data_IF_040919376632
#
_entry.id   IF_040919376632
#
_cell.length_a   1.000
_cell.length_b   1.000
_cell.length_c   1.000
_cell.angle_alpha   90.00
_cell.angle_beta   90.00
_cell.angle_gamma   90.00
#
_symmetry.space_group_name_H-M   'P 1'
#
loop_
_entity.id
_entity.type
_entity.pdbx_description
1 polymer ?
#
# COMPACT_ATOMS: atom_id res chain seq x y z
N UNK A 1 -15.79 30.45 6.69
CA UNK A 1 -16.28 28.62 6.78
C UNK A 1 -14.84 28.32 5.57
N UNK A 2 -14.11 27.62 6.15
CA UNK A 2 -13.04 27.04 5.10
C UNK A 2 -12.64 25.62 5.54
N UNK A 3 -13.24 24.97 4.19
CA UNK A 3 -12.53 23.82 4.00
C UNK A 3 -11.63 22.99 4.70
N UNK A 4 -11.63 22.67 5.86
CA UNK A 4 -10.39 21.86 6.23
C UNK A 4 -10.04 20.76 5.36
N UNK A 5 -8.57 21.00 4.45
CA UNK A 5 -7.71 19.98 4.08
C UNK A 5 -7.79 19.07 4.66
N UNK A 6 -8.48 17.61 4.74
CA UNK A 6 -7.71 16.62 5.64
C UNK A 6 -5.59 16.06 5.21
N UNK A 7 -5.05 16.93 5.82
CA UNK A 7 -3.73 16.65 5.97
C UNK A 7 -3.82 15.63 6.56
N UNK A 8 -2.69 14.80 5.56
CA UNK A 8 -2.23 12.90 6.66
C UNK A 8 -1.89 13.50 7.89
N UNK A 9 -1.93 12.26 8.84
CA UNK A 9 -1.69 12.85 10.17
C UNK A 9 -0.26 12.88 10.30
N UNK A 10 0.45 13.51 10.74
CA UNK A 10 2.28 13.96 10.86
C UNK A 10 3.33 12.78 11.83
N UNK A 11 2.34 12.50 12.73
CA UNK A 11 3.17 11.81 13.78
C UNK A 11 2.72 10.33 14.52
N UNK A 12 1.92 9.84 13.51
CA UNK A 12 1.26 8.08 13.85
C UNK A 12 2.18 6.95 13.45
N UNK A 13 2.88 6.42 14.40
CA UNK A 13 3.45 5.19 14.01
C UNK A 13 2.12 4.33 12.70
N UNK A 14 3.21 4.03 11.72
CA UNK A 14 2.14 3.18 10.45
C UNK A 14 2.71 1.85 10.75
N UNK A 15 2.24 0.69 10.29
CA UNK A 15 2.25 -0.07 9.13
C UNK A 15 1.96 0.16 7.45
N UNK A 16 3.29 -0.21 6.86
CA UNK A 16 2.81 -0.06 5.32
C UNK A 16 3.49 -1.39 4.09
N UNK A 17 2.87 -1.62 3.87
CA UNK A 17 3.05 -2.79 2.87
C UNK A 17 2.66 -2.48 1.64
N UNK A 18 3.58 -2.84 0.28
CA UNK A 18 3.10 -3.74 -1.04
C UNK A 18 2.07 -4.68 -1.25
N UNK A 19 1.00 -4.20 -1.80
CA UNK A 19 0.09 -5.33 -2.13
C UNK A 19 0.37 -5.80 -3.36
N UNK A 20 1.02 -6.94 -3.69
CA UNK A 20 1.11 -7.88 -4.83
C UNK A 20 0.01 -8.64 -5.35
N UNK A 21 -0.17 -8.25 -6.89
CA UNK A 21 -1.31 -8.91 -7.43
C UNK A 21 -1.00 -9.98 -8.25
N UNK A 22 -1.06 -11.20 -8.65
CA UNK A 22 -1.27 -11.77 -9.99
C UNK A 22 -2.62 -12.26 -10.05
N UNK A 23 -2.74 -12.41 -11.21
CA UNK A 23 -4.45 -12.16 -12.15
C UNK A 23 -4.07 -13.62 -12.75
N UNK A 24 -5.02 -13.90 -12.93
CA UNK A 24 -5.54 -15.22 -13.81
C UNK A 24 -5.14 -14.97 -14.85
N UNK A 25 -3.77 -16.25 -15.33
CA UNK A 25 -2.82 -15.90 -16.30
C UNK A 25 -2.15 -15.46 -16.15
N UNK A 26 -1.89 -14.58 -15.36
CA UNK A 26 -0.24 -13.74 -15.46
C UNK A 26 0.74 -14.74 -14.63
N UNK A 27 1.99 -14.90 -15.17
CA UNK A 27 3.52 -15.71 -14.25
C UNK A 27 3.99 -15.11 -13.50
N UNK A 28 3.65 -13.63 -13.09
CA UNK A 28 3.85 -13.17 -11.98
C UNK A 28 3.53 -11.92 -11.36
N UNK A 29 3.68 -11.76 -10.31
CA UNK A 29 2.97 -10.83 -9.37
C UNK A 29 3.59 -9.28 -9.92
N UNK A 30 2.43 -8.45 -9.76
CA UNK A 30 2.62 -6.90 -10.18
C UNK A 30 2.10 -6.18 -8.61
N UNK A 31 2.84 -5.00 -8.88
CA UNK A 31 2.17 -4.42 -7.60
C UNK A 31 1.35 -3.00 -8.01
N UNK A 32 -0.26 -3.40 -7.39
CA UNK A 32 -1.19 -2.87 -7.47
C UNK A 32 -1.63 -1.42 -6.56
N UNK A 33 -1.12 -2.20 -5.30
CA UNK A 33 -1.24 -1.21 -4.17
C UNK A 33 -0.31 -0.95 -3.26
N UNK A 34 -0.32 0.26 -2.54
CA UNK A 34 0.18 0.05 -0.50
C UNK A 34 -0.95 0.15 0.28
N UNK A 35 -0.74 -0.50 1.40
CA UNK A 35 -1.82 -1.05 2.46
C UNK A 35 -0.93 -0.32 4.06
N UNK A 36 -1.50 0.64 3.97
CA UNK A 36 -1.32 0.95 5.44
C UNK A 36 -2.11 1.34 6.37
N UNK A 37 -1.77 0.26 7.42
CA UNK A 37 -2.29 0.38 8.78
C UNK A 37 -1.74 1.30 9.96
N UNK A 38 -2.65 1.95 10.59
CA UNK A 38 -2.45 3.23 11.55
C UNK A 38 -2.53 2.01 12.78
N UNK A 39 -1.67 2.96 14.03
CA UNK A 39 -2.03 2.34 15.05
C UNK A 39 -3.55 2.16 16.02
N UNK A 40 -4.87 3.11 15.53
CA UNK A 40 -5.70 2.65 15.53
C UNK A 40 -6.49 1.31 14.76
N UNK A 41 -5.38 0.85 14.15
CA UNK A 41 -6.09 -0.24 13.31
C UNK A 41 -6.98 -0.31 11.99
N UNK A 42 -6.85 1.40 11.63
CA UNK A 42 -7.75 1.48 10.29
C UNK A 42 -6.56 1.80 9.36
N UNK A 43 -7.13 0.70 8.38
CA UNK A 43 -6.43 0.16 6.65
C UNK A 43 -6.58 1.57 5.89
N UNK A 44 -5.57 1.54 5.13
CA UNK A 44 -5.66 2.87 4.48
C UNK A 44 -5.02 2.03 2.90
N UNK A 45 -5.68 1.98 1.56
CA UNK A 45 -5.57 1.12 0.52
C UNK A 45 -5.18 2.39 -0.58
N UNK A 46 -4.16 2.67 -0.88
CA UNK A 46 -3.32 3.52 -2.10
C UNK A 46 -3.11 2.29 -3.41
N UNK A 47 -4.10 2.73 -4.32
CA UNK A 47 -3.91 2.16 -5.59
C UNK A 47 -4.93 2.94 -6.69
N UNK A 48 -4.89 2.14 -7.74
CA UNK A 48 -5.98 2.59 -9.29
C UNK A 48 -7.20 2.84 -8.57
N UNK A 49 -8.31 3.82 -8.91
CA UNK A 49 -9.67 3.48 -8.80
C UNK A 49 -10.07 2.10 -9.05
N UNK A 50 -9.89 1.78 -10.36
CA UNK A 50 -9.94 0.31 -10.47
C UNK A 50 -10.12 -0.81 -9.71
N UNK A 51 -8.92 -0.40 -9.05
CA UNK A 51 -8.36 -1.87 -8.13
C UNK A 51 -8.73 -1.80 -6.74
N UNK A 52 -9.25 -0.08 -6.34
CA UNK A 52 -9.16 0.05 -5.04
C UNK A 52 -10.29 -0.58 -4.11
N UNK A 53 -11.24 -0.69 -4.66
CA UNK A 53 -12.04 -1.73 -3.70
C UNK A 53 -12.26 -3.02 -4.04
N UNK A 54 -11.38 -3.74 -4.91
CA UNK A 54 -11.03 -5.17 -4.88
C UNK A 54 -10.06 -5.17 -3.98
N UNK A 55 -8.85 -4.70 -3.94
CA UNK A 55 -8.15 -4.51 -2.99
C UNK A 55 -8.38 -4.19 -1.35
N UNK A 56 -8.91 -2.79 -1.06
CA UNK A 56 -9.76 -3.13 0.20
C UNK A 56 -10.68 -4.08 0.48
N UNK A 57 -11.44 -4.58 -0.83
CA UNK A 57 -11.71 -5.77 0.13
C UNK A 57 -11.26 -7.32 0.43
N UNK A 58 -10.00 -7.44 -0.36
CA UNK A 58 -9.35 -8.47 0.34
C UNK A 58 -8.31 -8.05 1.35
N UNK A 59 -7.48 -6.58 1.72
CA UNK A 59 -7.08 -7.17 2.79
C UNK A 59 -8.02 -6.33 4.18
N UNK A 60 -9.35 -6.24 4.26
CA UNK A 60 -9.76 -6.87 5.08
C UNK A 60 -10.79 -7.95 5.60
N UNK A 61 -10.59 -8.81 4.46
CA UNK A 61 -11.13 -9.75 4.23
C UNK A 61 -10.60 -11.30 5.16
N UNK A 62 -9.25 -11.24 5.08
CA UNK A 62 -8.03 -12.27 5.45
C UNK A 62 -7.29 -11.54 6.84
N UNK A 63 -6.96 -12.34 7.66
CA UNK A 63 -5.83 -11.74 8.36
C UNK A 63 -4.38 -12.02 8.03
N UNK A 64 -3.31 -10.56 8.25
CA UNK A 64 -2.14 -9.88 8.22
C UNK A 64 -1.57 -11.24 7.74
N UNK A 65 -1.54 -12.30 8.92
CA UNK A 65 -0.73 -13.44 8.59
C UNK A 65 -0.50 -14.30 7.78
N UNK A 66 -1.56 -14.66 7.17
CA UNK A 66 -1.72 -14.67 5.67
C UNK A 66 -1.63 -14.40 4.56
N UNK A 67 -1.71 -13.20 5.00
CA UNK A 67 -1.14 -11.99 3.27
C UNK A 67 0.28 -12.10 3.81
N UNK A 68 0.72 -11.90 5.16
CA UNK A 68 2.37 -12.00 4.69
C UNK A 68 3.07 -12.92 4.27
N UNK A 69 2.20 -14.39 4.42
CA UNK A 69 2.60 -15.52 4.59
C UNK A 69 2.80 -16.14 2.61
N UNK A 70 2.02 -17.10 2.48
CA UNK A 70 2.13 -17.82 1.12
C UNK A 70 1.28 -16.57 0.40
N UNK A 71 0.56 -15.38 0.81
CA UNK A 71 -0.70 -14.95 0.14
C UNK A 71 -1.81 -15.69 0.46
N UNK A 72 -3.16 -15.36 -0.19
CA UNK A 72 -4.22 -15.85 -0.21
C UNK A 72 -5.07 -15.50 -1.71
N UNK A 73 -5.76 -16.37 -2.19
CA UNK A 73 -6.86 -16.33 -3.48
C UNK A 73 -7.95 -15.79 -3.13
N UNK A 74 -8.18 -14.17 -3.85
CA UNK A 74 -9.50 -13.62 -3.49
C UNK A 74 -9.56 -13.41 -5.34
N UNK A 75 -11.50 -13.57 -5.26
CA UNK A 75 -11.90 -13.83 -6.71
C UNK A 75 -11.00 -13.93 -7.90
N UNK A 76 -10.27 -14.98 -7.61
CA UNK A 76 -9.78 -15.37 -8.95
C UNK A 76 -7.65 -15.02 -8.85
N UNK A 77 -7.37 -13.89 -8.55
CA UNK A 77 -6.30 -13.29 -8.27
C UNK A 77 -5.85 -14.21 -6.84
N UNK A 78 -4.32 -13.94 -7.11
CA UNK A 78 -3.18 -14.93 -5.96
C UNK A 78 -2.58 -13.08 -5.41
N UNK A 79 -2.83 -12.75 -4.13
CA UNK A 79 -3.05 -11.62 -3.08
C UNK A 79 -1.93 -11.33 -2.37
N UNK A 80 -1.04 -10.87 -2.12
CA UNK A 80 -0.04 -11.29 -1.34
C UNK A 80 0.71 -9.61 -0.78
N UNK A 81 1.12 -9.92 0.43
CA UNK A 81 1.49 -8.23 1.28
C UNK A 81 2.93 -8.41 1.31
N UNK A 82 3.98 -7.64 1.02
CA UNK A 82 5.62 -7.49 0.91
C UNK A 82 5.22 -6.02 2.11
N UNK A 83 6.06 -6.34 3.04
CA UNK A 83 6.39 -5.38 4.66
C UNK A 83 7.51 -4.05 4.35
N UNK A 84 7.34 -3.05 4.14
CA UNK A 84 8.29 -2.06 3.89
C UNK A 84 8.99 -1.61 5.40
N UNK A 85 9.04 -2.57 6.14
CA UNK A 85 9.71 -2.04 7.10
C UNK A 85 11.59 -1.98 6.82
N UNK A 86 11.97 -3.12 6.10
CA UNK A 86 13.16 -2.96 5.51
C UNK A 86 13.79 -1.78 4.58
N UNK A 87 12.70 -1.73 3.62
CA UNK A 87 12.89 -0.92 2.40
C UNK A 87 12.96 1.34 3.42
N UNK A 88 11.88 0.91 4.41
CA UNK A 88 12.19 2.18 5.56
C UNK A 88 13.36 2.67 6.04
N UNK A 89 14.08 1.39 6.49
CA UNK A 89 15.37 1.08 7.18
C UNK A 89 16.63 1.53 5.79
N UNK A 90 16.75 0.78 4.84
CA UNK A 90 17.56 1.08 3.88
C UNK A 90 17.36 2.88 3.29
N UNK A 91 16.28 3.52 3.54
CA UNK A 91 16.23 4.62 2.94
C UNK A 91 16.03 5.43 4.07
N UNK A 92 16.61 5.28 5.29
CA UNK A 92 16.65 5.88 6.76
C UNK A 92 14.82 7.14 6.62
N UNK A 93 13.83 6.04 6.46
CA UNK A 93 12.69 6.45 6.65
C UNK A 93 11.99 5.91 8.06
N UNK A 94 12.52 5.13 9.13
CA UNK A 94 12.05 5.22 10.14
C UNK A 94 11.18 6.04 10.97
N UNK A 95 11.32 7.23 10.90
CA UNK A 95 10.33 8.89 11.53
C UNK A 95 9.96 9.17 10.36
N UNK A 96 9.17 8.88 9.21
CA UNK A 96 9.47 9.47 7.99
C UNK A 96 7.61 9.72 8.38
N UNK A 97 6.70 10.78 7.39
CA UNK A 97 5.48 10.75 7.33
C UNK A 97 4.89 9.94 6.48
N UNK A 98 3.89 9.84 5.90
CA UNK A 98 3.31 8.22 5.09
C UNK A 98 3.57 9.65 3.33
N UNK A 99 3.50 10.70 3.98
CA UNK A 99 3.73 10.99 2.46
C UNK A 99 5.25 11.03 1.80
N UNK A 100 5.82 10.92 2.70
CA UNK A 100 7.36 11.07 2.76
C UNK A 100 7.71 9.90 2.06
N UNK A 101 7.36 8.27 2.90
CA UNK A 101 7.25 7.49 2.55
C UNK A 101 6.96 7.01 1.32
N UNK A 102 5.50 7.01 0.46
CA UNK A 102 4.71 6.89 -0.92
C UNK A 102 5.91 7.92 -1.88
N UNK A 103 6.46 8.94 -1.25
CA UNK A 103 7.46 9.85 -2.53
C UNK A 103 8.86 9.27 -2.95
N UNK A 104 9.39 8.85 -1.45
CA UNK A 104 10.44 7.80 -2.10
C UNK A 104 9.88 6.61 -2.70
N UNK A 105 8.87 5.90 -2.28
CA UNK A 105 8.52 4.53 -2.85
C UNK A 105 8.15 4.62 -4.52
N UNK A 106 7.80 6.22 -4.74
CA UNK A 106 7.62 6.45 -6.15
C UNK A 106 8.83 6.82 -7.12
N UNK A 107 9.92 7.90 -6.28
CA UNK A 107 10.85 7.88 -6.82
C UNK A 107 11.83 6.27 -7.01
N UNK A 108 12.43 5.82 -6.64
CA UNK A 108 12.61 4.51 -6.08
C UNK A 108 12.60 3.42 -7.62
N UNK A 109 11.01 3.24 -7.68
CA UNK A 109 10.72 2.77 -9.22
C UNK A 109 9.43 3.28 -9.73
N UNK A 110 9.15 4.51 -10.44
CA UNK A 110 8.12 5.06 -10.74
C UNK A 110 7.08 4.27 -11.75
N UNK A 111 7.88 3.36 -12.80
CA UNK A 111 6.76 2.77 -13.52
C UNK A 111 6.54 1.52 -12.39
N UNK A 112 6.55 1.01 -11.77
CA UNK A 112 6.22 -0.01 -10.84
C UNK A 112 4.97 -0.01 -10.09
N UNK A 113 5.61 1.74 -9.63
CA UNK A 113 4.36 2.42 -8.32
C UNK A 113 3.98 3.41 -8.99
N UNK A 114 3.09 3.67 -10.58
CA UNK A 114 2.77 4.98 -10.81
C UNK A 114 1.67 4.99 -10.30
N UNK A 115 0.47 4.20 -10.14
CA UNK A 115 -0.75 4.66 -9.43
C UNK A 115 -0.36 5.29 -8.17
N UNK A 116 1.00 6.07 -7.64
CA UNK A 116 0.91 6.98 -6.68
C UNK A 116 0.97 8.04 -7.09
N UNK A 117 1.17 8.07 -8.27
CA UNK A 117 1.40 9.78 -8.98
C UNK A 117 0.47 10.51 -8.70
N UNK A 118 -1.38 10.01 -8.48
CA UNK A 118 -2.51 10.88 -8.45
C UNK A 118 -2.39 11.30 -6.77
N UNK A 119 -1.64 10.48 -5.67
CA UNK A 119 -1.91 10.83 -4.47
C UNK A 119 -0.59 12.11 -4.19
N UNK A 120 0.61 12.23 -4.74
CA UNK A 120 1.23 13.22 -4.64
C UNK A 120 1.54 14.24 -5.28
N UNK A 121 0.75 14.08 -6.43
CA UNK A 121 1.00 15.53 -7.96
C UNK A 121 -0.16 15.64 -8.02
N UNK A 122 -1.15 15.07 -7.38
CA UNK A 122 -2.83 16.01 -7.69
C UNK A 122 -3.25 17.17 -6.20
#
# INVERSE_FOLDING_TARGET
>A
MQKRQKGLPRDRQYDAYLIHVEHEQDFYFIVEGVCVISEDHHYTVYSLDSMHNFLRAAVLKYPLSELLGEGVTFRGAQIKLEDLSLFRRFHHLEECSLRELLTVLYQSEPQRHYFLERFLFN
#
